data_IF_654731939665
#
_entry.id   IF_654731939665
#
_cell.length_a   1.000
_cell.length_b   1.000
_cell.length_c   1.000
_cell.angle_alpha   90.00
_cell.angle_beta   90.00
_cell.angle_gamma   90.00
#
_symmetry.space_group_name_H-M   'P 1'
#
loop_
_entity.id
_entity.type
_entity.pdbx_description
1 polymer ?
#
# COMPACT_ATOMS: atom_id res chain seq x y z
N UNK A 1 20.14 14.95 -7.96
CA UNK A 1 18.84 15.33 -7.13
C UNK A 1 20.32 15.84 -6.15
N UNK A 2 20.26 16.93 -5.46
CA UNK A 2 20.93 17.04 -4.17
C UNK A 2 20.70 16.18 -2.98
N UNK A 3 21.53 15.93 -1.86
CA UNK A 3 21.20 14.80 -0.81
C UNK A 3 20.22 15.41 -0.09
N UNK A 4 19.41 14.47 0.66
CA UNK A 4 17.99 14.84 1.71
C UNK A 4 19.18 15.62 2.26
N UNK A 5 18.01 16.52 2.73
CA UNK A 5 18.35 17.20 4.49
C UNK A 5 17.94 16.68 5.49
N UNK A 6 17.80 15.10 5.47
CA UNK A 6 17.06 14.39 6.86
C UNK A 6 16.73 12.95 6.25
N UNK A 7 17.03 11.99 6.40
CA UNK A 7 16.22 10.44 6.05
C UNK A 7 14.66 10.84 5.84
N UNK A 8 13.95 10.16 5.21
CA UNK A 8 12.81 9.95 4.87
C UNK A 8 12.55 8.92 6.62
N UNK A 9 13.23 8.09 6.62
CA UNK A 9 12.74 7.37 7.98
C UNK A 9 13.20 8.26 9.16
N UNK A 10 14.06 9.44 9.75
CA UNK A 10 13.97 9.93 10.78
C UNK A 10 12.65 11.28 10.57
N UNK A 11 12.55 11.61 9.10
CA UNK A 11 11.35 12.50 9.29
C UNK A 11 10.31 11.57 9.92
N UNK A 12 9.92 10.68 9.08
CA UNK A 12 8.75 9.73 9.15
C UNK A 12 8.73 9.61 10.85
N UNK A 13 9.65 9.28 11.72
CA UNK A 13 9.78 8.67 13.05
C UNK A 13 9.59 10.38 14.32
N UNK A 14 9.60 11.41 13.44
CA UNK A 14 9.47 12.74 14.44
C UNK A 14 7.58 13.01 14.19
N UNK A 15 7.18 12.41 13.00
CA UNK A 15 5.77 12.88 12.48
C UNK A 15 5.23 11.60 13.30
N UNK A 16 5.87 10.15 13.70
CA UNK A 16 4.76 8.98 14.22
C UNK A 16 4.79 9.98 15.92
N UNK A 17 6.03 10.02 16.48
CA UNK A 17 6.31 10.53 17.83
C UNK A 17 5.07 11.56 17.79
N UNK A 18 5.33 12.70 17.08
CA UNK A 18 3.90 13.89 17.43
C UNK A 18 2.51 13.10 17.19
N UNK A 19 2.38 12.11 16.53
CA UNK A 19 0.51 11.13 16.18
C UNK A 19 0.91 10.27 17.46
N UNK A 20 1.48 10.06 18.17
CA UNK A 20 1.47 9.13 19.32
C UNK A 20 1.54 7.78 18.33
N UNK A 21 1.88 7.69 17.77
CA UNK A 21 1.56 6.05 16.33
C UNK A 21 2.92 5.27 17.27
N UNK A 22 2.38 3.91 17.26
CA UNK A 22 3.26 2.89 17.17
C UNK A 22 3.48 2.92 15.92
N UNK A 23 5.59 2.22 15.75
CA UNK A 23 5.84 1.78 14.53
C UNK A 23 6.30 0.80 14.25
N UNK A 24 5.25 -0.39 13.85
CA UNK A 24 5.80 -1.66 13.72
C UNK A 24 7.67 -1.75 12.04
N UNK A 25 7.88 -2.66 12.13
CA UNK A 25 8.74 -3.02 11.60
C UNK A 25 8.67 -2.63 10.93
N UNK A 26 7.92 -3.07 9.61
CA UNK A 26 7.38 -2.75 8.28
C UNK A 26 7.15 -1.17 7.79
N UNK A 27 6.59 -0.53 8.63
CA UNK A 27 7.08 0.83 8.43
C UNK A 27 8.38 1.13 8.14
N UNK A 28 9.04 0.83 8.58
CA UNK A 28 10.52 1.14 8.58
C UNK A 28 10.97 0.83 7.18
N UNK A 29 10.56 -0.43 7.09
CA UNK A 29 10.66 -1.38 5.19
C UNK A 29 9.89 -0.41 4.52
N UNK A 30 9.25 0.26 4.72
CA UNK A 30 8.71 1.00 3.93
C UNK A 30 9.46 2.35 3.78
N UNK A 31 9.97 3.06 4.75
CA UNK A 31 10.21 4.42 4.43
C UNK A 31 11.95 4.25 3.92
N UNK A 32 12.49 3.11 4.47
CA UNK A 32 13.55 2.88 3.46
C UNK A 32 13.33 2.59 2.01
N UNK A 33 12.60 1.86 1.72
CA UNK A 33 12.16 1.64 0.65
C UNK A 33 11.91 2.83 -0.48
N UNK A 34 10.91 3.62 -0.10
CA UNK A 34 10.82 4.41 -0.08
C UNK A 34 11.75 6.12 -0.87
N UNK A 35 12.33 6.18 0.54
CA UNK A 35 13.97 7.07 -0.11
C UNK A 35 15.10 6.57 -1.02
N UNK A 36 14.96 5.17 -1.19
CA UNK A 36 15.71 4.67 -1.75
C UNK A 36 15.15 4.52 -3.44
N UNK A 37 13.80 4.13 -3.44
CA UNK A 37 13.11 4.69 -4.79
C UNK A 37 13.57 5.77 -4.91
N UNK A 38 13.18 6.57 -3.80
CA UNK A 38 13.24 8.37 -4.72
C UNK A 38 14.40 8.50 -4.80
N UNK A 39 15.34 8.84 -4.37
CA UNK A 39 17.13 8.72 -4.61
C UNK A 39 17.64 8.15 -5.76
N UNK A 40 17.26 7.10 -5.76
CA UNK A 40 18.07 5.64 -7.32
C UNK A 40 17.23 5.62 -8.24
N UNK A 41 16.00 5.31 -8.09
CA UNK A 41 15.31 4.28 -8.94
C UNK A 41 14.37 5.52 -9.86
N UNK A 42 13.61 4.96 -11.19
CA UNK A 42 12.81 6.04 -11.92
C UNK A 42 11.38 5.36 -11.54
N UNK A 43 11.02 4.36 -11.04
CA UNK A 43 9.24 3.69 -11.43
C UNK A 43 9.61 2.68 -10.16
N UNK A 44 8.70 2.99 -9.22
CA UNK A 44 8.91 2.32 -7.86
C UNK A 44 7.12 1.44 -8.07
N UNK A 45 6.98 0.58 -7.19
CA UNK A 45 6.14 -0.95 -6.88
C UNK A 45 6.04 -0.50 -5.63
N UNK A 46 4.82 -0.11 -4.59
CA UNK A 46 4.58 -0.21 -3.27
C UNK A 46 3.16 -1.18 -3.65
N UNK A 47 2.96 -2.35 -2.56
CA UNK A 47 1.86 -3.20 -2.54
C UNK A 47 2.03 -3.53 -0.83
N UNK A 48 0.80 -2.92 0.11
CA UNK A 48 1.01 -3.26 0.64
C UNK A 48 -0.74 -3.81 1.58
N UNK A 49 -0.65 -4.53 2.39
CA UNK A 49 -2.19 -5.25 3.13
C UNK A 49 -3.16 -3.80 3.19
N UNK A 50 -4.42 -4.57 2.71
CA UNK A 50 -5.59 -3.52 3.42
C UNK A 50 -5.55 -2.95 4.63
N UNK A 51 -5.46 -1.89 5.32
CA UNK A 51 -5.23 -1.26 6.32
C UNK A 51 -4.02 -1.05 6.88
N UNK A 52 -2.85 -0.91 6.51
CA UNK A 52 -1.18 -1.30 6.69
C UNK A 52 -0.93 0.06 6.31
N UNK A 53 -1.69 1.25 6.45
CA UNK A 53 -1.30 3.10 6.28
C UNK A 53 -0.77 3.07 5.41
N UNK A 54 -0.85 2.42 3.89
CA UNK A 54 -0.51 2.92 3.13
C UNK A 54 -0.47 4.64 2.58
N UNK A 55 -1.35 5.24 2.64
CA UNK A 55 -2.03 6.91 2.53
C UNK A 55 -1.68 7.55 3.48
N UNK A 56 -1.40 7.32 4.98
CA UNK A 56 -0.66 8.10 6.14
C UNK A 56 0.19 8.35 5.68
N UNK A 57 1.38 6.79 5.37
CA UNK A 57 2.89 6.95 5.54
C UNK A 57 3.01 7.57 4.00
N UNK A 58 1.95 7.49 2.97
CA UNK A 58 2.56 8.58 1.65
C UNK A 58 2.19 9.93 1.88
N UNK A 59 1.25 10.16 2.48
CA UNK A 59 1.29 11.66 3.18
C UNK A 59 2.37 12.82 3.90
N UNK A 60 3.26 11.71 4.89
CA UNK A 60 4.08 11.74 5.18
C UNK A 60 5.54 11.92 4.03
N UNK A 61 5.51 10.95 3.49
CA UNK A 61 6.70 11.21 2.26
C UNK A 61 6.44 12.33 1.24
N UNK A 62 5.19 12.59 1.13
CA UNK A 62 5.18 13.71 -0.39
C UNK A 62 5.65 14.91 1.02
N UNK A 63 5.52 14.92 1.83
CA UNK A 63 5.71 16.17 3.15
C UNK A 63 7.14 15.99 2.92
N UNK A 64 7.65 15.13 3.12
CA UNK A 64 9.05 14.64 3.35
C UNK A 64 10.11 15.57 1.99
N UNK A 65 9.36 14.71 0.66
CA UNK A 65 9.79 15.30 -0.78
C UNK A 65 9.94 16.51 -0.73
N UNK A 66 8.63 16.94 -1.13
CA UNK A 66 8.44 18.97 -0.43
C UNK A 66 9.97 19.52 0.51
N UNK A 67 9.93 19.23 1.96
CA UNK A 67 10.55 19.43 2.90
C UNK A 67 12.23 19.81 1.88
N UNK A 68 12.30 18.30 1.52
CA UNK A 68 13.52 18.37 1.05
C UNK A 68 14.20 19.16 -0.30
N UNK A 69 13.00 19.22 -1.09
CA UNK A 69 13.13 19.72 -2.12
C UNK A 69 11.92 20.46 -3.24
N UNK A 70 11.70 21.59 -2.19
CA UNK A 70 10.28 22.38 -2.50
C UNK A 70 10.21 22.48 -4.16
N UNK A 71 10.74 22.99 -5.29
CA UNK A 71 10.72 22.94 -6.63
C UNK A 71 10.45 21.56 -6.63
N UNK A 72 9.98 20.54 -6.16
CA UNK A 72 9.44 19.09 -7.28
C UNK A 72 7.92 19.61 -7.03
N UNK A 73 7.47 19.24 -8.10
CA UNK A 73 5.90 19.49 -9.03
C UNK A 73 5.32 17.36 -8.95
N UNK A 74 4.49 17.50 -7.81
CA UNK A 74 3.85 15.88 -7.55
C UNK A 74 2.68 16.49 -8.11
N UNK A 75 2.12 15.20 -9.26
CA UNK A 75 0.94 14.51 -9.21
C UNK A 75 0.76 13.74 -8.90
N UNK A 76 -0.35 13.56 -7.96
CA UNK A 76 -0.66 12.36 -6.88
C UNK A 76 -2.46 12.14 -7.58
N UNK A 77 -2.33 10.95 -8.35
CA UNK A 77 -3.85 10.40 -8.88
C UNK A 77 -4.52 9.28 -8.04
N UNK A 78 -5.77 9.55 -7.21
CA UNK A 78 -6.25 8.16 -6.56
C UNK A 78 -7.38 7.79 -7.76
N UNK A 79 -8.30 7.11 -7.07
CA UNK A 79 -9.35 6.14 -8.21
C UNK A 79 -10.30 7.23 -8.59
N UNK A 80 -10.62 8.35 -7.52
CA UNK A 80 -11.43 9.33 -7.92
C UNK A 80 -10.76 10.58 -7.34
N UNK A 81 -11.34 11.93 -7.71
CA UNK A 81 -11.26 13.17 -7.43
C UNK A 81 -10.89 13.19 -5.75
N UNK A 82 -12.21 12.62 -4.94
CA UNK A 82 -12.22 12.79 -3.64
C UNK A 82 -11.15 12.01 -2.77
N UNK A 83 -10.52 10.63 -3.49
CA UNK A 83 -10.01 10.19 -2.88
C UNK A 83 -8.05 10.92 -2.85
N UNK A 84 -7.53 11.30 -3.46
CA UNK A 84 -6.83 12.43 -4.37
C UNK A 84 -6.77 13.37 -3.36
N UNK A 85 -7.74 13.93 -3.12
CA UNK A 85 -7.95 15.25 -1.99
C UNK A 85 -7.57 14.56 -0.77
N UNK A 86 -8.08 13.11 -0.26
CA UNK A 86 -7.55 13.11 0.69
C UNK A 86 -5.64 13.65 0.99
N UNK A 87 -5.17 12.79 0.09
CA UNK A 87 -3.68 12.91 0.01
C UNK A 87 -3.19 13.99 -0.22
N UNK A 88 -3.95 14.75 -0.31
CA UNK A 88 -3.36 16.23 -0.81
C UNK A 88 -3.39 16.62 0.70
N UNK A 89 -5.17 16.70 1.29
CA UNK A 89 -5.06 17.30 2.57
C UNK A 89 -3.93 16.61 3.90
N UNK A 90 -4.09 15.18 3.54
CA UNK A 90 -2.92 14.80 4.63
C UNK A 90 -1.27 15.30 4.55
N UNK A 91 -0.95 15.49 3.54
CA UNK A 91 0.41 15.58 2.79
C UNK A 91 0.12 17.32 3.66
N UNK A 92 -0.64 18.35 3.56
CA UNK A 92 -0.58 19.97 3.63
C UNK A 92 -0.66 19.77 5.50
N UNK A 93 -1.42 19.14 5.89
CA UNK A 93 -1.64 18.45 7.62
C UNK A 93 0.07 18.48 8.16
N UNK A 94 0.84 17.37 7.48
CA UNK A 94 1.98 17.42 7.66
C UNK A 94 3.13 18.50 7.59
N UNK A 95 2.84 19.13 6.44
CA UNK A 95 3.80 20.25 6.11
C UNK A 95 3.70 21.13 7.28
N UNK A 96 2.16 21.66 7.75
CA UNK A 96 1.68 22.56 8.44
C UNK A 96 2.26 22.17 10.19
N UNK A 97 2.26 21.03 10.55
CA UNK A 97 2.51 20.48 11.97
C UNK A 97 3.28 20.06 12.42
N UNK A 98 4.28 19.18 10.72
CA UNK A 98 5.45 18.54 11.37
C UNK A 98 6.61 19.57 12.19
N UNK A 99 7.32 18.97 13.23
CA UNK A 99 8.10 19.64 13.53
C UNK A 99 9.19 20.29 13.02
N UNK A 100 10.13 19.74 11.88
CA UNK A 100 11.06 20.23 10.81
C UNK A 100 10.25 21.12 9.85
N UNK A 101 9.09 21.40 9.50
CA UNK A 101 8.35 22.61 8.67
C UNK A 101 7.57 23.21 9.11
N UNK A 102 6.99 23.07 10.47
CA UNK A 102 6.57 24.49 11.29
C UNK A 102 7.54 25.75 11.77
N UNK A 103 7.09 26.60 11.00
CA UNK A 103 7.88 27.62 10.94
C UNK A 103 9.47 27.45 9.42
N UNK A 104 9.06 26.93 9.37
CA UNK A 104 10.27 27.08 7.76
C UNK A 104 9.43 27.71 7.01
N UNK A 105 9.81 28.55 6.59
CA UNK A 105 9.23 29.73 5.26
C UNK A 105 9.45 28.87 3.93
N UNK A 106 10.46 27.84 3.56
CA UNK A 106 10.46 27.44 2.47
C UNK A 106 9.04 26.19 1.80
N UNK A 107 8.65 25.93 2.54
CA UNK A 107 7.69 24.91 3.01
C UNK A 107 6.02 25.35 3.08
N UNK A 108 6.34 26.67 3.73
CA UNK A 108 5.03 27.49 4.46
C UNK A 108 4.02 27.15 2.75
N UNK A 109 2.83 26.88 2.92
CA UNK A 109 2.01 26.85 1.86
C UNK A 109 1.91 28.50 1.84
N UNK A 110 1.57 28.99 0.17
CA UNK A 110 1.35 30.06 -0.03
C UNK A 110 0.36 30.42 -0.52
N UNK A 111 -0.51 29.24 -1.25
CA UNK A 111 -1.97 29.47 -2.04
C UNK A 111 -2.12 28.26 -2.54
N UNK A 112 -3.82 28.18 -2.75
CA UNK A 112 -4.37 27.17 -3.47
C UNK A 112 -5.52 26.30 -2.74
N UNK A 113 -6.00 25.41 -3.43
CA UNK A 113 -6.99 24.63 -3.14
C UNK A 113 -6.37 23.41 -3.04
N UNK A 114 -7.58 22.39 -2.48
CA UNK A 114 -6.65 21.16 -2.01
C UNK A 114 -6.42 20.29 -3.43
N UNK A 115 -7.10 20.48 -4.34
CA UNK A 115 -6.91 20.47 -5.71
C UNK A 115 -4.96 20.41 -5.80
N UNK A 116 -5.30 21.55 -5.99
CA UNK A 116 -3.55 22.37 -6.61
C UNK A 116 -3.46 23.33 -5.76
N UNK A 117 -2.08 23.52 -4.98
CA UNK A 117 -1.31 24.35 -4.32
C UNK A 117 0.07 24.61 -3.95
N UNK A 118 0.39 25.73 -3.94
CA UNK A 118 1.69 25.82 -3.88
C UNK A 118 2.57 26.40 -2.38
N UNK A 119 3.87 25.70 -2.31
CA UNK A 119 5.00 26.32 -1.16
C UNK A 119 5.33 27.84 -1.69
N UNK A 120 5.72 28.47 -0.98
CA UNK A 120 6.71 29.59 -0.63
C UNK A 120 8.35 29.23 -1.45
N UNK A 121 8.96 28.01 -1.43
CA UNK A 121 10.24 27.67 -1.91
C UNK A 121 10.24 27.79 -2.72
N UNK A 122 9.07 27.50 -3.72
CA UNK A 122 8.89 26.80 -5.02
C UNK A 122 8.58 28.22 -5.85
N UNK A 123 9.38 28.47 -6.93
CA UNK A 123 9.48 29.90 -7.71
C UNK A 123 8.16 29.29 -8.91
N UNK A 124 7.44 28.45 -9.18
CA UNK A 124 6.88 28.21 -9.84
C UNK A 124 5.34 28.60 -9.64
N UNK A 125 4.68 29.05 -10.93
CA UNK A 125 3.38 29.96 -10.22
C UNK A 125 2.29 28.97 -11.60
N UNK A 126 2.43 28.34 -12.03
CA UNK A 126 1.80 27.70 -13.23
C UNK A 126 1.09 26.34 -12.25
N UNK A 127 1.85 25.42 -12.38
CA UNK A 127 1.65 23.98 -12.08
C UNK A 127 1.20 23.46 -10.52
N UNK A 128 1.75 24.25 -9.59
CA UNK A 128 1.72 23.61 -8.11
C UNK A 128 2.75 22.68 -7.80
N UNK A 129 3.07 22.82 -6.08
CA UNK A 129 3.89 21.88 -5.57
C UNK A 129 3.34 20.48 -5.69
N UNK A 130 1.82 20.37 -5.38
CA UNK A 130 1.03 19.11 -5.82
C UNK A 130 -0.17 19.25 -6.26
N UNK A 131 -0.24 18.81 -6.99
CA UNK A 131 -1.85 18.58 -7.80
C UNK A 131 -2.43 17.01 -7.59
N UNK A 132 -3.58 17.35 -7.28
CA UNK A 132 -3.86 16.02 -6.74
C UNK A 132 -5.36 15.72 -7.44
N UNK A 133 -5.31 14.89 -8.34
CA UNK A 133 -7.01 14.29 -9.26
C UNK A 133 -7.10 13.22 -9.23
N UNK A 134 -8.49 12.53 -9.67
CA UNK A 134 -8.68 11.07 -10.30
C UNK A 134 -8.19 10.78 -11.53
N UNK A 135 -7.93 9.35 -11.38
CA UNK A 135 -7.12 8.80 -12.46
C UNK A 135 -7.55 9.31 -13.90
N UNK A 136 -8.77 9.17 -13.91
CA UNK A 136 -9.76 9.28 -15.52
C UNK A 136 -10.32 11.07 -15.39
N UNK A 137 -9.42 11.98 -14.51
CA UNK A 137 -9.54 13.55 -14.59
C UNK A 137 -8.49 13.83 -15.40
N UNK A 138 -8.79 15.01 -16.23
CA UNK A 138 -7.82 15.23 -17.57
C UNK A 138 -6.75 16.12 -16.21
N UNK A 139 -5.32 15.73 -16.77
CA UNK A 139 -4.29 16.40 -16.42
C UNK A 139 -3.22 17.11 -17.47
N UNK A 140 -4.23 17.48 -18.46
CA UNK A 140 -3.27 17.81 -19.39
C UNK A 140 -3.00 18.88 -19.56
N UNK A 141 -1.81 19.94 -19.93
CA UNK A 141 -1.06 21.14 -19.59
C UNK A 141 -0.40 21.21 -18.63
N UNK A 142 -0.07 20.10 -17.47
CA UNK A 142 0.64 20.18 -16.37
C UNK A 142 1.67 19.75 -16.64
N UNK A 143 2.89 19.73 -15.77
CA UNK A 143 4.19 19.00 -15.45
C UNK A 143 4.46 18.73 -14.18
N UNK A 144 5.20 17.72 -14.26
CA UNK A 144 5.57 16.81 -12.99
C UNK A 144 6.72 16.02 -12.83
N UNK A 145 7.38 16.43 -11.80
CA UNK A 145 8.93 15.80 -11.35
C UNK A 145 8.37 14.33 -10.79
N UNK A 146 7.30 14.06 -10.02
CA UNK A 146 7.07 13.05 -9.22
C UNK A 146 5.47 12.23 -9.49
N UNK A 147 5.19 11.44 -10.39
CA UNK A 147 3.90 11.09 -10.27
C UNK A 147 3.58 9.59 -9.42
N UNK A 148 2.41 9.79 -9.16
CA UNK A 148 1.58 8.85 -7.92
C UNK A 148 0.55 8.20 -8.54
N UNK A 149 0.81 7.33 -8.46
CA UNK A 149 -0.64 6.16 -8.72
C UNK A 149 -1.25 5.15 -7.90
N UNK A 150 -2.35 5.99 -6.95
CA UNK A 150 -2.39 5.14 -5.75
C UNK A 150 -3.96 4.87 -5.96
N UNK A 151 -4.43 3.11 -5.51
CA UNK A 151 -5.21 2.36 -5.99
C UNK A 151 -5.96 3.02 -7.52
N UNK A 152 -5.26 3.28 -8.30
CA UNK A 152 -5.89 3.84 -9.52
C UNK A 152 -6.83 2.78 -10.10
N UNK A 153 -6.19 1.16 -10.03
CA UNK A 153 -7.51 0.01 -10.47
C UNK A 153 -7.99 -0.13 -9.37
N UNK A 154 -9.78 -0.43 -9.81
CA UNK A 154 -10.17 -1.06 -8.96
C UNK A 154 -11.56 -1.27 -9.71
N UNK A 155 -12.54 -2.21 -8.96
CA UNK A 155 -13.35 -2.73 -9.02
C UNK A 155 -14.33 -1.52 -10.40
N UNK A 156 -14.30 -0.53 -9.50
CA UNK A 156 -15.25 0.50 -10.13
C UNK A 156 -14.79 1.37 -11.39
N UNK A 157 -13.14 1.80 -11.39
CA UNK A 157 -12.16 1.52 -12.75
C UNK A 157 -12.01 1.06 -13.69
N UNK A 158 -12.38 -1.07 -13.85
CA UNK A 158 -12.26 -1.84 -14.32
C UNK A 158 -13.66 -2.49 -14.41
N UNK A 159 -14.62 -2.18 -13.93
CA UNK A 159 -16.10 -2.92 -13.72
C UNK A 159 -16.66 -2.77 -15.43
N UNK A 160 -16.16 -2.32 -16.01
CA UNK A 160 -16.93 -2.35 -17.79
C UNK A 160 -15.84 -1.89 -18.58
N UNK A 161 -16.12 -2.29 -20.22
CA UNK A 161 -15.52 -2.54 -20.82
C UNK A 161 -14.41 -0.60 -21.49
N UNK A 162 -15.17 -0.48 -21.26
CA UNK A 162 -15.23 0.92 -21.83
C UNK A 162 -13.94 1.98 -20.67
N UNK A 163 -14.41 1.51 -19.52
CA UNK A 163 -13.50 2.22 -18.40
C UNK A 163 -12.13 1.73 -18.40
N UNK A 164 -12.14 0.04 -18.59
CA UNK A 164 -11.03 -0.54 -18.82
C UNK A 164 -10.34 -0.15 -19.93
N UNK A 165 -10.78 0.22 -21.34
CA UNK A 165 -10.22 1.10 -22.07
C UNK A 165 -9.08 2.32 -22.08
N UNK A 166 -10.17 3.52 -20.83
CA UNK A 166 -9.71 4.49 -20.90
C UNK A 166 -8.88 4.66 -19.55
N UNK A 167 -8.73 4.07 -18.94
CA UNK A 167 -7.39 4.09 -18.00
C UNK A 167 -5.93 3.44 -18.33
N UNK A 168 -5.77 2.72 -19.73
CA UNK A 168 -4.59 2.60 -20.21
C UNK A 168 -4.02 3.99 -20.69
N UNK A 169 -5.25 4.76 -21.85
CA UNK A 169 -4.94 6.09 -22.11
C UNK A 169 -4.88 7.09 -21.30
N UNK A 170 -5.20 7.18 -20.18
CA UNK A 170 -4.84 8.33 -19.13
C UNK A 170 -3.87 8.29 -18.08
N UNK A 171 -3.32 7.01 -18.32
CA UNK A 171 -1.69 6.68 -17.93
C UNK A 171 -0.61 6.58 -18.79
N UNK A 172 -1.11 6.52 -20.28
CA UNK A 172 -0.04 7.31 -21.42
C UNK A 172 -0.62 8.59 -21.41
N UNK A 173 -1.51 9.53 -20.57
CA UNK A 173 -1.16 11.02 -20.74
C UNK A 173 -0.03 11.34 -20.12
N UNK A 174 0.04 10.72 -18.59
CA UNK A 174 1.13 10.80 -17.67
C UNK A 174 2.29 11.46 -18.39
N UNK A 175 2.69 10.33 -19.24
CA UNK A 175 4.10 10.34 -19.94
C UNK A 175 4.51 11.83 -20.80
N UNK A 176 3.58 12.38 -21.35
CA UNK A 176 3.54 13.92 -21.75
C UNK A 176 3.31 15.12 -21.09
N UNK A 177 3.49 14.81 -19.42
CA UNK A 177 3.46 15.56 -17.93
C UNK A 177 4.78 15.48 -17.57
N UNK A 178 5.27 14.29 -17.57
CA UNK A 178 6.28 13.95 -16.84
C UNK A 178 7.30 14.40 -17.35
N UNK A 179 8.36 15.55 -16.60
CA UNK A 179 9.31 16.35 -17.00
C UNK A 179 10.29 14.75 -17.27
N UNK A 180 11.68 15.26 -18.14
CA UNK A 180 12.92 14.79 -17.92
C UNK A 180 13.42 14.32 -16.65
N UNK A 181 13.34 12.98 -16.88
CA UNK A 181 13.71 12.44 -15.57
C UNK A 181 13.17 12.28 -13.82
N UNK A 182 11.66 12.44 -14.51
CA UNK A 182 10.40 12.13 -13.76
C UNK A 182 10.84 11.14 -13.06
N UNK A 183 9.95 11.20 -11.73
CA UNK A 183 9.90 9.41 -10.96
C UNK A 183 8.19 9.16 -10.51
N UNK A 184 8.05 7.99 -11.27
CA UNK A 184 6.68 6.77 -11.00
C UNK A 184 6.30 6.19 -9.49
N UNK A 185 5.26 6.13 -8.92
CA UNK A 185 5.25 5.47 -7.98
C UNK A 185 4.13 4.52 -8.42
N UNK A 186 3.53 3.53 -8.05
CA UNK A 186 2.94 2.62 -8.16
C UNK A 186 1.93 2.02 -6.70
N UNK A 187 1.27 2.33 -6.08
CA UNK A 187 0.69 2.23 -5.06
C UNK A 187 -0.64 1.67 -4.97
N UNK A 188 -0.97 0.44 -4.66
CA UNK A 188 -1.89 -0.49 -4.74
C UNK A 188 -2.11 -1.86 -4.06
N UNK A 189 -3.21 -2.30 -4.41
CA UNK A 189 -3.68 -4.00 -4.20
C UNK A 189 -4.19 -4.50 -5.40
N UNK A 190 -3.63 -5.46 -5.69
CA UNK A 190 -3.97 -6.57 -6.89
C UNK A 190 -5.79 -6.45 -6.69
N UNK A 191 -6.60 -6.28 -7.39
CA UNK A 191 -8.11 -6.94 -7.55
C UNK A 191 -8.24 -7.55 -8.51
N UNK A 192 -7.69 -8.27 -9.57
CA UNK A 192 -7.24 -9.53 -10.46
C UNK A 192 -5.90 -9.81 -10.92
N UNK A 193 -5.30 -11.23 -11.24
CA UNK A 193 -4.81 -11.69 -11.79
C UNK A 193 -3.87 -11.25 -13.09
N UNK A 194 -4.55 -10.28 -13.74
CA UNK A 194 -4.51 -9.88 -14.69
C UNK A 194 -3.93 -8.01 -14.57
N UNK A 195 -4.25 -8.05 -13.62
CA UNK A 195 -4.61 -6.23 -12.82
C UNK A 195 -2.79 -5.52 -13.23
N UNK A 196 -3.11 -4.26 -13.69
CA UNK A 196 -2.36 -3.18 -13.80
C UNK A 196 -1.10 -3.36 -12.97
N UNK A 197 -1.23 -3.67 -11.38
CA UNK A 197 -0.03 -4.08 -10.51
C UNK A 197 0.82 -5.37 -10.75
N UNK A 198 0.02 -6.53 -11.33
CA UNK A 198 0.29 -7.77 -11.12
C UNK A 198 1.07 -7.60 -12.61
N UNK A 199 1.00 -6.48 -14.27
CA UNK A 199 1.48 -6.35 -15.24
C UNK A 199 3.06 -5.60 -14.38
N UNK A 200 3.10 -4.10 -13.47
CA UNK A 200 4.28 -3.55 -13.29
C UNK A 200 4.84 -4.48 -12.82
N UNK A 201 4.60 -5.50 -11.52
CA UNK A 201 5.36 -6.58 -11.04
C UNK A 201 6.43 -7.31 -11.87
N UNK A 202 5.68 -7.51 -13.00
CA UNK A 202 6.92 -8.33 -13.78
C UNK A 202 7.53 -7.45 -14.33
N UNK A 203 7.60 -6.06 -14.51
CA UNK A 203 8.78 -5.19 -15.23
C UNK A 203 10.23 -5.43 -14.26
N UNK A 204 11.29 -5.60 -15.32
CA UNK A 204 12.62 -5.80 -14.82
C UNK A 204 13.37 -4.55 -14.27
N UNK A 205 12.64 -3.35 -14.51
CA UNK A 205 13.57 -1.87 -14.38
C UNK A 205 12.46 -0.99 -13.20
N UNK A 206 11.96 -1.90 -12.41
CA UNK A 206 10.96 -1.51 -11.50
C UNK A 206 11.62 -1.71 -9.86
N UNK A 207 11.87 -0.54 -9.44
CA UNK A 207 11.82 -1.27 -7.39
C UNK A 207 10.87 -1.57 -6.97
N UNK A 208 11.06 -2.42 -6.25
CA UNK A 208 9.32 -2.98 -5.76
C UNK A 208 9.64 -3.39 -3.76
N UNK A 209 8.53 -3.00 -3.18
CA UNK A 209 8.39 -3.70 -2.00
C UNK A 209 6.78 -4.36 -1.93
N UNK A 210 6.76 -5.48 -1.77
CA UNK A 210 5.45 -6.17 -1.48
C UNK A 210 5.68 -7.07 -0.25
N UNK A 211 5.01 -6.39 0.76
CA UNK A 211 4.83 -6.95 2.14
C UNK A 211 3.20 -7.62 1.60
N UNK A 212 3.35 -8.88 2.69
CA UNK A 212 1.64 -9.66 2.12
C UNK A 212 1.78 -9.25 4.25
N UNK A 213 0.42 -9.93 4.56
CA UNK A 213 -0.64 -9.64 6.16
C UNK A 213 0.45 -11.15 6.48
N UNK A 214 0.63 -12.01 6.11
CA UNK A 214 1.33 -13.22 6.53
C UNK A 214 2.94 -13.43 5.17
N UNK A 215 3.51 -13.62 5.88
CA UNK A 215 5.00 -14.26 4.69
C UNK A 215 4.45 -15.45 4.04
N UNK A 216 4.31 -16.43 5.04
CA UNK A 216 3.82 -18.04 4.40
C UNK A 216 2.56 -18.01 4.97
N UNK A 217 1.98 -18.98 3.46
CA UNK A 217 0.90 -19.47 4.00
C UNK A 217 0.72 -20.65 3.21
N UNK A 218 -0.43 -21.94 3.62
CA UNK A 218 -0.87 -22.69 3.51
C UNK A 218 -2.47 -23.48 3.36
N UNK A 219 -3.20 -23.37 2.22
CA UNK A 219 -4.20 -23.91 2.15
C UNK A 219 -4.34 -25.79 1.83
N UNK A 220 -5.42 -25.69 2.72
CA UNK A 220 -5.95 -26.97 2.60
C UNK A 220 -7.28 -27.19 2.34
N UNK A 221 -7.30 -28.39 1.40
CA UNK A 221 -9.16 -28.40 0.95
C UNK A 221 -9.65 -30.06 1.03
N UNK A 222 -10.69 -29.60 2.16
CA UNK A 222 -11.36 -30.80 2.64
C UNK A 222 -10.28 -31.79 4.13
N UNK A 223 -10.05 -31.15 4.88
CA UNK A 223 -9.72 -31.73 6.19
C UNK A 223 -10.59 -32.66 6.21
N UNK A 224 -10.05 -33.62 7.41
CA UNK A 224 -11.00 -34.75 8.50
C UNK A 224 -10.17 -34.61 9.47
N UNK A 225 -10.74 -34.60 10.24
CA UNK A 225 -10.88 -35.40 12.00
C UNK A 225 -9.68 -36.87 12.22
N UNK A 226 -8.56 -36.09 12.52
CA UNK A 226 -7.12 -37.47 12.91
C UNK A 226 -6.55 -36.85 11.46
N UNK A 227 -6.39 -35.95 10.31
CA UNK A 227 -5.97 -35.95 9.08
C UNK A 227 -4.63 -34.98 10.11
N UNK A 228 -3.44 -35.34 9.28
CA UNK A 228 -1.98 -34.93 9.77
C UNK A 228 -1.80 -34.16 7.96
N UNK A 229 -1.04 -33.19 8.24
CA UNK A 229 -0.73 -32.30 7.29
C UNK A 229 0.55 -31.72 7.75
N UNK A 230 1.80 -31.36 6.70
CA UNK A 230 2.81 -31.05 7.02
C UNK A 230 3.02 -29.62 6.56
N UNK A 231 3.99 -28.71 7.28
CA UNK A 231 3.61 -27.40 6.88
C UNK A 231 5.87 -26.49 7.41
N UNK A 232 6.02 -26.01 6.03
CA UNK A 232 7.42 -25.52 6.37
C UNK A 232 7.68 -24.35 7.29
N UNK A 233 6.82 -24.15 8.07
CA UNK A 233 6.45 -22.58 8.37
C UNK A 233 6.04 -22.99 10.11
N UNK A 234 5.75 -22.03 10.86
CA UNK A 234 4.89 -21.99 11.98
C UNK A 234 4.05 -21.77 11.95
N UNK A 235 2.50 -22.64 12.05
CA UNK A 235 1.07 -21.91 11.89
C UNK A 235 1.27 -21.34 13.66
N UNK A 236 0.98 -19.99 13.12
CA UNK A 236 0.50 -19.06 13.96
C UNK A 236 -1.00 -18.75 14.68
N UNK A 237 -1.74 -18.33 12.72
CA UNK A 237 -2.39 -18.12 13.13
C UNK A 237 -3.65 -19.54 11.64
N UNK A 238 -4.61 -19.40 11.89
CA UNK A 238 -5.22 -20.55 10.91
C UNK A 238 -6.89 -20.06 11.26
N UNK A 239 -7.31 -20.43 9.59
CA UNK A 239 -8.77 -20.10 9.67
C UNK A 239 -9.51 -20.88 8.50
N UNK A 240 -10.83 -21.35 8.85
CA UNK A 240 -11.70 -22.25 8.58
C UNK A 240 -13.00 -21.39 7.40
N UNK A 241 -13.16 -21.76 6.11
CA UNK A 241 -14.01 -20.95 5.71
C UNK A 241 -13.79 -19.55 4.87
N UNK A 242 -14.42 -18.92 4.39
CA UNK A 242 -14.87 -17.47 3.82
C UNK A 242 -16.05 -17.24 3.79
N UNK A 243 -16.36 -15.75 4.30
CA UNK A 243 -17.77 -15.35 4.49
C UNK A 243 -18.49 -15.17 5.66
N UNK A 244 -19.77 -15.72 5.76
CA UNK A 244 -20.59 -15.90 6.84
C UNK A 244 -19.95 -16.82 7.18
N UNK A 245 -20.25 -16.91 8.55
CA UNK A 245 -19.23 -18.31 8.96
C UNK A 245 -17.91 -18.60 9.28
N UNK A 246 -17.17 -17.71 8.49
CA UNK A 246 -15.70 -17.75 8.70
C UNK A 246 -15.11 -18.17 10.16
N UNK A 247 -14.18 -18.61 10.61
CA UNK A 247 -14.32 -19.24 12.05
C UNK A 247 -12.28 -19.08 12.06
N UNK A 248 -11.54 -18.48 12.95
CA UNK A 248 -10.68 -18.26 13.34
C UNK A 248 -10.34 -20.15 14.28
N UNK A 249 -9.01 -20.42 14.17
CA UNK A 249 -9.33 -22.00 14.49
C UNK A 249 -8.44 -21.46 15.71
N UNK A 250 -8.14 -22.24 16.89
CA UNK A 250 -7.45 -22.22 17.99
C UNK A 250 -7.00 -23.49 18.10
N UNK A 251 -5.33 -23.78 17.97
CA UNK A 251 -4.62 -24.52 18.51
C UNK A 251 -5.05 -25.22 20.40
N UNK A 252 -4.92 -26.21 20.59
CA UNK A 252 -5.39 -27.06 21.44
C UNK A 252 -6.95 -27.31 21.33
N UNK A 253 -7.90 -26.52 20.71
CA UNK A 253 -9.45 -27.10 20.26
C UNK A 253 -10.05 -27.47 18.84
N UNK A 254 -9.29 -26.99 17.46
CA UNK A 254 -9.53 -27.12 16.11
C UNK A 254 -8.46 -28.10 15.80
N UNK A 255 -6.56 -28.04 16.34
CA UNK A 255 -6.13 -28.04 15.79
C UNK A 255 -5.17 -28.48 17.20
N UNK A 256 -3.93 -29.65 16.58
CA UNK A 256 -2.84 -29.63 17.13
C UNK A 256 -1.73 -29.52 16.27
N UNK A 257 -0.47 -28.52 16.87
CA UNK A 257 0.61 -28.35 16.18
C UNK A 257 1.89 -29.30 16.61
N UNK A 258 2.96 -29.65 16.28
CA UNK A 258 4.13 -29.74 16.51
C UNK A 258 5.30 -29.81 15.78
N UNK A 259 6.15 -29.05 16.46
CA UNK A 259 7.40 -28.86 15.92
C UNK A 259 7.95 -30.41 15.26
N UNK A 260 8.93 -30.23 14.46
CA UNK A 260 9.73 -31.68 13.91
C UNK A 260 11.31 -30.76 13.36
N UNK A 261 12.25 -31.59 12.88
CA UNK A 261 13.34 -31.07 12.46
C UNK A 261 13.47 -30.45 11.84
N UNK A 262 12.76 -30.75 10.30
CA UNK A 262 12.65 -29.14 9.30
C UNK A 262 11.11 -28.99 8.90
N UNK A 263 9.77 -28.72 9.65
CA UNK A 263 8.70 -28.84 8.97
C UNK A 263 7.70 -28.90 10.82
N UNK A 264 6.40 -28.25 10.37
CA UNK A 264 5.73 -28.55 12.08
C UNK A 264 4.57 -29.46 11.46
N UNK A 265 3.94 -30.80 11.70
CA UNK A 265 3.11 -31.22 11.77
C UNK A 265 1.58 -30.81 12.60
N UNK A 266 1.16 -30.50 11.95
CA UNK A 266 -0.86 -30.42 12.40
C UNK A 266 -1.69 -31.38 12.12
N UNK A 267 -2.61 -31.49 13.53
CA UNK A 267 -3.45 -32.73 13.02
C UNK A 267 -4.71 -32.10 13.68
N UNK A 268 -5.55 -32.27 12.77
CA UNK A 268 -7.06 -31.76 12.83
C UNK A 268 -7.61 -32.93 13.72
N UNK A 269 -8.62 -31.77 14.90
CA UNK A 269 -9.26 -32.31 15.84
C UNK A 269 -10.54 -32.42 15.14
N UNK A 270 -10.60 -31.88 13.99
CA UNK A 270 -12.07 -31.53 14.03
C UNK A 270 -12.18 -31.40 12.12
N UNK A 271 -13.15 -31.96 11.42
CA UNK A 271 -13.46 -31.80 9.60
C UNK A 271 -13.76 -30.49 9.12
N UNK A 272 -12.85 -29.80 8.19
CA UNK A 272 -13.52 -28.75 7.85
C UNK A 272 -13.19 -28.68 6.34
N UNK A 273 -14.19 -27.63 5.82
CA UNK A 273 -13.74 -27.78 4.39
C UNK A 273 -12.85 -27.09 3.35
N UNK A 274 -12.41 -25.94 4.04
CA UNK A 274 -11.42 -25.13 4.08
C UNK A 274 -10.74 -24.83 5.03
N UNK A 275 -9.28 -24.82 5.19
CA UNK A 275 -8.23 -24.77 5.86
C UNK A 275 -6.94 -23.25 5.83
N UNK A 276 -6.89 -22.50 5.94
CA UNK A 276 -6.11 -21.62 5.60
C UNK A 276 -4.89 -21.29 7.07
N UNK A 277 -3.78 -22.03 6.89
CA UNK A 277 -2.73 -21.50 7.62
C UNK A 277 -1.67 -20.64 7.64
N UNK A 278 -1.74 -19.85 8.30
CA UNK A 278 -0.25 -18.84 8.10
C UNK A 278 0.68 -18.67 9.56
N UNK A 279 1.81 -18.19 8.89
CA UNK A 279 2.80 -17.39 9.73
C UNK A 279 2.79 -16.63 10.87
N UNK A 280 3.54 -15.40 11.29
CA UNK A 280 2.90 -14.78 12.33
C UNK A 280 2.90 -13.19 10.97
N UNK A 281 1.51 -12.69 11.51
CA UNK A 281 1.23 -11.38 10.54
C UNK A 281 2.36 -9.97 10.83
N UNK A 282 2.64 -9.07 9.90
CA UNK A 282 3.40 -8.41 9.98
C UNK A 282 3.23 -6.91 10.92
N UNK A 283 1.58 -7.19 11.31
CA UNK A 283 1.21 -5.77 12.61
C UNK A 283 -0.09 -6.68 13.55
N UNK A 284 0.75 -7.62 14.26
CA UNK A 284 -0.26 -8.34 15.31
C UNK A 284 -1.28 -7.40 16.12
N UNK A 285 -0.75 -6.34 16.62
CA UNK A 285 -0.86 -5.45 17.84
C UNK A 285 -2.57 -4.98 17.19
N UNK A 286 -2.46 -4.69 15.98
CA UNK A 286 -3.34 -4.07 15.51
C UNK A 286 -4.56 -5.34 14.33
N UNK A 287 -3.67 -6.32 14.24
CA UNK A 287 -4.97 -7.30 13.44
C UNK A 287 -4.69 -8.23 14.09
N UNK A 288 -5.65 -8.62 15.29
CA UNK A 288 -5.82 -9.38 16.24
C UNK A 288 -6.87 -11.07 15.90
N UNK A 289 -6.85 -11.72 16.09
CA UNK A 289 -7.44 -13.13 15.69
C UNK A 289 -8.65 -12.40 15.51
N UNK A 290 -9.45 -11.65 16.60
CA UNK A 290 -11.06 -11.50 16.60
C UNK A 290 -11.31 -10.45 15.25
N UNK A 291 -10.06 -9.76 15.05
CA UNK A 291 -10.28 -8.50 14.17
C UNK A 291 -9.99 -9.15 13.09
N UNK A 292 -9.57 -10.19 12.66
CA UNK A 292 -8.64 -11.06 11.52
C UNK A 292 -10.22 -11.81 10.79
N UNK A 293 -10.61 -12.38 12.16
CA UNK A 293 -12.21 -13.43 11.38
C UNK A 293 -12.81 -12.53 11.15
N UNK A 294 -12.93 -10.77 12.01
CA UNK A 294 -14.07 -10.21 11.40
C UNK A 294 -14.22 -9.90 9.62
N UNK A 295 -12.54 -9.08 9.40
CA UNK A 295 -12.54 -8.99 7.89
C UNK A 295 -12.41 -10.17 7.17
N UNK A 296 -12.72 -11.50 7.77
CA UNK A 296 -12.39 -12.74 6.89
C UNK A 296 -14.09 -12.87 6.59
N UNK A 297 -14.69 -12.59 7.57
CA UNK A 297 -16.12 -12.54 7.28
C UNK A 297 -16.91 -11.82 6.06
N UNK A 298 -16.45 -10.75 6.11
CA UNK A 298 -16.67 -9.27 5.35
C UNK A 298 -15.80 -10.01 4.03
N UNK A 299 -15.23 -10.44 3.86
CA UNK A 299 -14.95 -11.05 2.43
C UNK A 299 -15.90 -11.99 1.36
N UNK A 300 -16.61 -11.82 0.50
CA UNK A 300 -17.40 -12.44 -0.26
C UNK A 300 -16.33 -13.88 -0.86
N UNK A 301 -15.14 -13.61 -1.34
CA UNK A 301 -14.38 -14.80 -1.77
C UNK A 301 -12.69 -14.87 -1.45
N UNK A 302 -12.34 -16.31 -0.77
CA UNK A 302 -11.00 -16.36 -0.81
C UNK A 302 -9.70 -15.60 -1.44
N UNK A 303 -10.31 -15.79 -3.26
CA UNK A 303 -9.62 -14.61 -4.28
C UNK A 303 -9.30 -12.49 -3.31
N UNK A 304 -10.70 -12.43 -3.20
CA UNK A 304 -10.85 -11.38 -2.47
C UNK A 304 -10.25 -11.14 -1.22
N UNK A 305 -9.83 -11.88 -0.23
CA UNK A 305 -8.98 -12.34 0.88
C UNK A 305 -7.50 -12.47 0.48
N UNK A 306 -7.22 -13.18 -0.51
CA UNK A 306 -5.88 -13.32 -1.03
C UNK A 306 -5.47 -11.86 -1.47
N UNK A 307 -5.91 -11.22 -2.44
CA UNK A 307 -5.84 -9.96 -3.24
C UNK A 307 -5.83 -8.87 -2.22
N UNK A 308 -5.89 -8.38 -0.78
CA UNK A 308 -6.34 -7.40 -0.15
C UNK A 308 -5.37 -7.77 1.03
N UNK A 309 -5.28 -8.55 1.17
CA UNK A 309 -4.32 -9.14 2.59
C UNK A 309 -2.60 -9.99 2.34
N UNK A 310 -2.68 -11.00 1.12
CA UNK A 310 -1.42 -11.55 0.48
C UNK A 310 -0.86 -11.07 -0.82
N UNK A 311 -1.69 -9.83 -1.53
CA UNK A 311 -0.98 -9.66 -2.08
C UNK A 311 -0.61 -10.66 -3.90
N UNK A 312 -1.67 -11.12 -4.05
CA UNK A 312 -2.02 -12.02 -5.32
C UNK A 312 -3.46 -12.19 -5.41
N UNK A 313 -3.31 -11.98 -6.93
CA UNK A 313 -5.34 -12.51 -7.37
C UNK A 313 -4.89 -13.79 -7.73
N UNK A 314 -5.78 -15.18 -7.96
CA UNK A 314 -6.12 -15.69 -8.43
C UNK A 314 -6.64 -15.92 -9.63
N UNK A 315 -6.43 -16.78 -10.91
CA UNK A 315 -7.68 -16.53 -12.02
C UNK A 315 -8.60 -17.37 -11.36
N UNK A 316 -9.84 -17.17 -11.80
CA UNK A 316 -11.32 -17.44 -11.06
C UNK A 316 -11.30 -18.37 -12.21
#
# INVERSE_FOLDING_TARGET
MTKPKISFLAFFLLWAELQGWKVPIFHIQVCIFLEEFYLNGRTGLLMLPRGHSKSSILDVFNAWVIYCWPNTQILHQGTTDADAYKCSKGTRDVLERHPLCTGNPNVAIRQGEIERWFVEGTPDVRYGTMLAKGILSGVTGHRAHFIQNDDVETPQTTANPEQREKLPKKLSEQTHIAIPGAKRLWIGTPHTHDSLYEKIKKQRKVSKLILKMFENEKRIEGSVKGQKVLLDFEPIHAFSGIGVGAKYLRKGENYECRKLKNAWEVTFLESNYIVDFYSKGIWEERFTPEEMEFRREECKTLNEWDSQYQMHAKPI
#
